data_IF_730254985747
#
_entry.id   IF_730254985747
#
_cell.length_a   1.000
_cell.length_b   1.000
_cell.length_c   1.000
_cell.angle_alpha   90.00
_cell.angle_beta   90.00
_cell.angle_gamma   90.00
#
_symmetry.space_group_name_H-M   'P 1'
#
loop_
_entity.id
_entity.type
_entity.pdbx_description
1 polymer ?
#
# COMPACT_ATOMS: atom_id res chain seq x y z
N UNK A 1 19.81 3.67 4.73
CA UNK A 1 19.49 5.07 4.78
C UNK A 1 20.02 6.14 4.60
N UNK A 2 20.75 6.35 5.71
CA UNK A 2 21.78 7.32 5.47
C UNK A 2 22.77 7.01 4.33
N UNK A 3 23.68 5.95 3.81
CA UNK A 3 24.18 5.65 2.79
C UNK A 3 23.81 6.26 1.74
N UNK A 4 22.54 6.02 1.48
CA UNK A 4 21.65 5.82 -0.14
C UNK A 4 21.37 7.80 -0.30
N UNK A 5 21.10 8.35 1.08
CA UNK A 5 20.79 10.10 1.15
C UNK A 5 21.85 10.60 0.83
N UNK A 6 23.24 10.13 1.38
CA UNK A 6 24.33 10.66 2.17
C UNK A 6 24.13 11.89 2.60
N UNK A 7 23.65 11.68 4.06
CA UNK A 7 23.46 11.89 5.09
C UNK A 7 23.51 11.12 6.38
N UNK A 8 24.14 11.98 7.60
CA UNK A 8 24.24 11.49 8.98
C UNK A 8 23.34 10.71 9.04
N UNK A 9 23.63 9.93 10.24
CA UNK A 9 22.43 8.76 10.90
C UNK A 9 21.71 9.57 12.35
N UNK A 10 21.92 10.67 12.18
CA UNK A 10 21.67 11.78 13.42
C UNK A 10 20.43 12.76 13.02
N UNK A 11 21.13 13.09 11.36
CA UNK A 11 20.18 13.58 11.00
C UNK A 11 19.03 13.23 10.17
N UNK A 12 18.79 12.05 9.91
CA UNK A 12 17.90 11.19 9.25
C UNK A 12 16.97 11.05 11.06
N UNK A 13 17.57 10.44 12.10
CA UNK A 13 17.10 10.38 12.94
C UNK A 13 15.74 11.62 13.50
N UNK A 14 16.46 12.49 13.84
CA UNK A 14 15.98 13.19 13.79
C UNK A 14 14.84 14.09 13.14
N UNK A 15 15.17 13.71 11.44
CA UNK A 15 14.10 14.12 10.43
C UNK A 15 12.56 13.14 11.11
N UNK A 16 13.13 11.93 11.12
CA UNK A 16 11.85 11.13 11.40
C UNK A 16 11.40 11.44 12.55
N UNK A 17 11.68 11.56 13.51
CA UNK A 17 11.28 12.49 15.05
C UNK A 17 10.15 13.57 15.04
N UNK A 18 10.86 14.62 13.77
CA UNK A 18 10.09 15.94 13.61
C UNK A 18 8.64 15.18 12.68
N UNK A 19 9.06 14.63 12.19
CA UNK A 19 7.72 13.81 10.88
C UNK A 19 7.00 13.19 12.24
N UNK A 20 7.60 12.35 12.72
CA UNK A 20 6.28 12.00 14.14
C UNK A 20 5.73 12.94 15.03
N UNK A 21 6.16 14.04 15.26
CA UNK A 21 5.98 15.28 16.36
C UNK A 21 5.13 15.37 15.61
N UNK A 22 5.26 16.24 13.67
CA UNK A 22 3.86 16.79 13.39
C UNK A 22 2.55 16.03 13.17
N UNK A 23 2.79 14.29 13.71
CA UNK A 23 1.75 13.93 13.04
C UNK A 23 1.87 13.16 11.95
N UNK A 24 2.69 13.05 10.87
CA UNK A 24 2.82 13.20 9.69
C UNK A 24 3.17 11.64 9.16
N UNK A 25 4.07 11.17 10.20
CA UNK A 25 4.19 9.78 10.43
C UNK A 25 3.51 8.98 11.33
N UNK A 26 2.34 8.75 11.07
CA UNK A 26 1.46 8.20 12.49
C UNK A 26 2.68 6.75 12.67
N UNK A 27 3.28 6.13 12.21
CA UNK A 27 3.75 4.86 12.58
C UNK A 27 4.82 4.17 11.24
N UNK A 28 4.83 3.34 11.75
CA UNK A 28 5.33 1.65 11.06
C UNK A 28 4.25 0.60 11.02
N UNK A 29 4.43 -0.40 9.65
CA UNK A 29 3.50 -1.34 9.83
C UNK A 29 4.06 -2.15 8.68
N UNK A 30 4.07 -3.80 9.47
CA UNK A 30 4.33 -4.88 8.62
C UNK A 30 3.38 -5.40 7.35
N UNK A 31 3.75 -5.46 6.65
CA UNK A 31 3.27 -5.98 5.88
C UNK A 31 4.00 -7.17 5.32
N UNK A 32 2.98 -8.66 5.58
CA UNK A 32 3.59 -9.77 4.95
C UNK A 32 3.16 -9.92 3.88
N UNK A 33 4.03 -10.37 2.69
CA UNK A 33 3.76 -10.60 1.28
C UNK A 33 2.59 -11.66 0.96
N UNK A 34 1.14 -11.21 0.25
CA UNK A 34 0.30 -11.57 0.10
C UNK A 34 0.38 -12.90 -0.47
N UNK A 35 1.62 -13.23 -1.34
CA UNK A 35 1.89 -14.32 -2.11
C UNK A 35 2.28 -15.54 -1.36
N UNK A 36 2.43 -15.43 0.37
CA UNK A 36 2.93 -16.21 0.83
C UNK A 36 1.46 -16.39 2.17
N UNK A 37 0.34 -15.51 1.98
CA UNK A 37 -0.85 -15.83 2.81
C UNK A 37 -1.59 -16.39 1.59
N UNK A 38 -1.88 -16.31 0.37
CA UNK A 38 -2.65 -16.93 -0.64
C UNK A 38 -3.77 -15.96 -0.85
N UNK A 39 -3.54 -15.05 -0.94
CA UNK A 39 -4.19 -13.87 -1.00
C UNK A 39 -3.74 -12.65 -2.08
N UNK A 40 -4.35 -11.99 -3.02
CA UNK A 40 -4.38 -11.28 -4.42
C UNK A 40 -4.67 -9.81 -3.53
N UNK A 41 -4.54 -8.96 -3.84
CA UNK A 41 -4.38 -7.50 -3.76
C UNK A 41 -5.19 -6.42 -5.18
N UNK A 42 -6.28 -5.98 -5.17
CA UNK A 42 -6.60 -4.95 -6.66
C UNK A 42 -7.05 -3.66 -6.06
N UNK A 43 -7.03 -2.91 -6.74
CA UNK A 43 -7.65 -1.25 -6.26
C UNK A 43 -8.64 -1.11 -7.11
N UNK A 44 -9.73 -1.11 -6.65
CA UNK A 44 -11.12 -0.58 -7.63
C UNK A 44 -10.93 0.79 -7.26
N UNK A 45 -11.32 1.25 -8.49
CA UNK A 45 -11.69 2.99 -8.84
C UNK A 45 -13.52 2.69 -8.99
N UNK A 46 -13.95 3.28 -8.63
CA UNK A 46 -15.01 4.24 -8.80
C UNK A 46 -15.88 5.29 -8.35
N UNK A 47 -17.49 6.21 -9.31
CA UNK A 47 -17.69 7.31 -9.25
C UNK A 47 -19.03 6.91 -7.76
N UNK A 48 -19.00 8.21 -7.22
CA UNK A 48 -19.99 7.98 -6.58
C UNK A 48 -20.46 9.36 -6.67
N UNK A 49 -22.30 9.51 -6.67
CA UNK A 49 -23.03 10.39 -7.18
C UNK A 49 -24.56 10.10 -6.66
N UNK A 50 -24.42 11.11 -5.28
CA UNK A 50 -24.29 12.32 -5.35
C UNK A 50 -22.87 12.64 -5.09
N UNK A 51 -21.91 13.77 -4.36
CA UNK A 51 -20.76 13.34 -3.65
C UNK A 51 -20.63 13.32 -2.01
N UNK A 52 -22.20 13.76 -1.62
CA UNK A 52 -22.43 13.68 -0.51
C UNK A 52 -22.71 12.37 0.27
N UNK A 53 -23.16 11.68 -1.05
CA UNK A 53 -23.30 10.14 -0.02
C UNK A 53 -21.64 9.13 0.17
N UNK A 54 -20.50 10.07 -0.25
CA UNK A 54 -19.62 9.16 0.46
C UNK A 54 -19.18 9.09 1.31
N UNK A 55 -19.63 10.23 2.74
CA UNK A 55 -19.29 9.83 3.79
C UNK A 55 -20.02 8.46 4.46
N UNK A 56 -21.42 8.41 4.52
CA UNK A 56 -21.90 6.91 4.37
C UNK A 56 -21.17 5.85 3.28
N UNK A 57 -21.04 6.23 2.52
CA UNK A 57 -20.19 4.70 1.68
C UNK A 57 -19.05 4.48 2.57
N UNK A 58 -17.87 5.52 2.84
CA UNK A 58 -16.80 5.20 3.63
C UNK A 58 -17.04 4.40 5.04
N UNK A 59 -18.40 4.42 5.68
CA UNK A 59 -18.97 3.81 6.91
C UNK A 59 -18.76 2.67 6.37
N UNK A 60 -19.91 2.40 5.16
CA UNK A 60 -20.07 0.84 4.70
C UNK A 60 -18.51 0.11 4.35
N UNK A 61 -17.95 0.36 3.56
CA UNK A 61 -16.74 0.21 2.99
C UNK A 61 -15.81 -0.67 4.18
N UNK A 62 -15.53 -0.01 4.88
CA UNK A 62 -14.75 0.07 6.47
C UNK A 62 -15.48 -1.41 6.82
N UNK A 63 -16.78 -1.73 6.72
CA UNK A 63 -17.32 -3.62 6.56
C UNK A 63 -16.70 -4.33 5.83
N UNK A 64 -16.78 -4.23 4.44
CA UNK A 64 -16.04 -5.07 3.77
C UNK A 64 -15.17 -5.68 4.16
N UNK A 65 -15.22 -7.28 4.07
CA UNK A 65 -13.86 -7.98 4.43
C UNK A 65 -13.13 -8.04 3.04
N UNK A 66 -11.93 -7.74 4.11
CA UNK A 66 -10.78 -7.65 3.16
C UNK A 66 -10.44 -6.52 2.68
N UNK A 67 -11.14 -5.07 2.75
CA UNK A 67 -10.81 -3.74 3.24
C UNK A 67 -9.96 -3.63 3.31
N UNK A 68 -8.82 -2.65 3.05
CA UNK A 68 -7.28 -1.86 3.22
C UNK A 68 -7.25 -1.15 3.69
N UNK A 69 -7.55 -0.07 2.32
CA UNK A 69 -7.69 1.56 2.39
C UNK A 69 -8.68 1.79 1.38
N UNK A 70 -9.04 3.25 1.78
CA UNK A 70 -10.00 3.72 1.11
C UNK A 70 -9.62 5.48 0.76
N UNK A 71 -9.50 5.34 -0.71
CA UNK A 71 -9.21 7.15 -0.58
C UNK A 71 -10.75 7.75 -1.32
N UNK A 72 -10.99 8.80 -0.64
CA UNK A 72 -11.94 10.27 -1.25
C UNK A 72 -10.98 10.89 -1.77
N UNK A 73 -11.41 11.55 -3.22
CA UNK A 73 -10.92 12.32 -3.58
C UNK A 73 -12.16 13.86 -3.86
N UNK A 74 -11.12 14.68 -4.04
CA UNK A 74 -12.39 16.05 -4.83
C UNK A 74 -12.96 16.06 -5.54
N UNK A 75 -14.40 15.92 -5.55
CA UNK A 75 -15.13 15.52 -6.66
C UNK A 75 -16.00 13.99 -6.10
N UNK A 76 -16.24 13.16 -7.41
CA UNK A 76 -16.97 11.55 -7.26
C UNK A 76 -16.49 10.54 -7.12
N UNK A 77 -15.05 10.78 -7.15
CA UNK A 77 -14.15 9.53 -7.29
C UNK A 77 -14.07 9.13 -5.91
N UNK A 78 -13.18 7.85 -6.11
CA UNK A 78 -13.38 7.32 -4.96
C UNK A 78 -12.60 6.08 -5.32
N UNK A 79 -11.31 5.53 -4.17
CA UNK A 79 -10.90 4.34 -4.43
C UNK A 79 -10.99 3.07 -3.06
N UNK A 80 -11.17 1.93 -3.75
CA UNK A 80 -10.60 0.81 -2.40
C UNK A 80 -9.51 -0.32 -2.68
N UNK A 81 -8.67 -0.19 -1.80
CA UNK A 81 -7.93 -1.45 -2.43
C UNK A 81 -8.56 -2.36 -1.33
N UNK A 82 -8.76 -3.31 -1.75
CA UNK A 82 -9.10 -4.83 -1.36
C UNK A 82 -8.10 -6.24 -1.56
N UNK A 83 -8.26 -7.25 -0.35
CA UNK A 83 -7.69 -8.31 -0.39
C UNK A 83 -8.55 -9.20 -0.36
N UNK A 84 -8.69 -10.47 -1.29
CA UNK A 84 -9.47 -11.64 -1.38
C UNK A 84 -8.79 -12.23 -1.86
N UNK A 85 -8.93 -14.14 -1.65
CA UNK A 85 -8.36 -15.67 -1.63
C UNK A 85 -8.56 -16.34 -2.83
N UNK A 86 -9.40 -15.59 -3.34
CA UNK A 86 -10.05 -16.01 -4.75
C UNK A 86 -10.83 -15.23 -5.81
N UNK A 87 -10.52 -15.64 -7.10
CA UNK A 87 -11.51 -15.06 -8.13
C UNK A 87 -12.80 -15.00 -7.82
N UNK A 88 -13.73 -16.04 -7.26
CA UNK A 88 -14.97 -16.04 -7.28
C UNK A 88 -15.39 -15.32 -5.87
N UNK A 89 -14.61 -15.07 -4.80
CA UNK A 89 -14.90 -14.24 -3.54
C UNK A 89 -14.27 -12.99 -4.05
N UNK A 90 -13.99 -12.23 -4.91
CA UNK A 90 -13.47 -11.32 -5.45
C UNK A 90 -14.82 -10.94 -6.11
N UNK A 91 -15.18 -11.50 -6.82
CA UNK A 91 -16.69 -11.35 -7.89
C UNK A 91 -17.65 -10.75 -7.23
N UNK A 92 -18.19 -11.39 -5.57
CA UNK A 92 -18.92 -10.95 -4.97
C UNK A 92 -18.47 -9.92 -4.01
N UNK A 93 -17.54 -9.55 -3.61
CA UNK A 93 -17.08 -8.56 -3.04
C UNK A 93 -17.43 -7.36 -4.29
N UNK A 94 -16.55 -7.04 -5.19
CA UNK A 94 -16.88 -6.29 -6.15
C UNK A 94 -18.33 -6.27 -6.60
N UNK A 95 -18.94 -7.03 -7.04
CA UNK A 95 -20.51 -7.02 -6.74
C UNK A 95 -21.40 -6.29 -5.73
N UNK A 96 -21.05 -6.76 -4.86
CA UNK A 96 -21.63 -5.78 -3.58
C UNK A 96 -20.93 -4.44 -3.34
N UNK A 97 -19.73 -4.23 -3.86
CA UNK A 97 -19.10 -2.55 -3.61
C UNK A 97 -19.84 -1.73 -5.02
N UNK A 98 -20.04 -2.39 -5.96
CA UNK A 98 -20.59 -1.85 -7.23
C UNK A 98 -22.79 -1.27 -6.16
N UNK A 99 -22.87 -2.16 -5.48
CA UNK A 99 -24.26 -1.99 -5.20
C UNK A 99 -24.14 -1.05 -4.03
N UNK A 100 -23.26 -1.58 -3.44
CA UNK A 100 -23.38 -0.21 -2.39
C UNK A 100 -23.33 1.46 -2.78
N UNK A 101 -21.96 1.25 -3.64
CA UNK A 101 -21.80 2.65 -4.18
C UNK A 101 -22.60 3.06 -5.14
N UNK A 102 -23.53 2.45 -5.71
CA UNK A 102 -24.02 2.45 -7.07
C UNK A 102 -23.79 3.10 -8.28
N UNK A 103 -22.27 2.35 -8.18
CA UNK A 103 -21.34 3.16 -8.89
C UNK A 103 -21.55 2.37 -10.81
N UNK A 104 -21.62 3.13 -11.52
CA UNK A 104 -21.99 2.56 -13.20
C UNK A 104 -20.94 1.75 -13.40
N UNK A 105 -19.48 2.51 -13.14
CA UNK A 105 -18.42 1.67 -13.64
C UNK A 105 -17.52 1.44 -12.40
N UNK A 106 -16.91 0.50 -12.51
CA UNK A 106 -15.91 -0.20 -11.27
C UNK A 106 -14.77 -0.46 -12.36
N UNK A 107 -13.42 0.55 -12.20
CA UNK A 107 -12.54 -0.17 -12.62
C UNK A 107 -11.28 -0.87 -12.01
N UNK A 108 -10.69 -1.98 -11.87
CA UNK A 108 -9.84 -2.88 -11.38
C UNK A 108 -8.51 -2.65 -11.79
N UNK A 109 -7.75 -2.69 -10.92
CA UNK A 109 -6.02 -2.95 -10.74
C UNK A 109 -5.86 -3.64 -9.80
N UNK A 110 -4.83 -4.79 -10.49
CA UNK A 110 -4.08 -5.68 -9.51
C UNK A 110 -2.96 -5.27 -8.98
N UNK A 111 -2.77 -4.97 -7.88
CA UNK A 111 -1.67 -4.48 -7.06
C UNK A 111 -0.85 -5.58 -7.15
N UNK A 112 0.33 -5.81 -8.12
CA UNK A 112 1.47 -6.93 -7.61
C UNK A 112 2.44 -6.85 -6.72
N UNK A 113 2.57 -7.97 -6.07
CA UNK A 113 3.60 -8.34 -4.62
C UNK A 113 4.56 -8.92 -5.61
N UNK A 114 6.13 -8.65 -5.35
CA UNK A 114 7.41 -8.98 -5.70
C UNK A 114 7.56 -10.92 -5.64
N UNK A 115 7.19 -11.80 -6.23
CA UNK A 115 8.14 -13.32 -6.36
C UNK A 115 8.61 -13.11 -4.81
N UNK A 116 8.04 -13.73 -4.10
CA UNK A 116 8.49 -14.86 -2.94
C UNK A 116 8.44 -16.27 -2.34
N UNK A 117 9.20 -16.84 -2.47
CA UNK A 117 9.55 -18.51 -2.86
C UNK A 117 10.01 -19.01 -1.45
N UNK A 118 9.86 -18.02 -0.67
CA UNK A 118 10.75 -18.45 0.82
C UNK A 118 9.43 -19.78 1.52
N UNK A 119 10.04 -20.34 2.17
CA UNK A 119 9.59 -21.50 3.22
C UNK A 119 9.22 -20.74 4.40
N UNK A 120 8.35 -20.40 5.34
CA UNK A 120 8.72 -19.85 6.35
C UNK A 120 8.28 -20.94 7.66
N UNK A 121 9.06 -20.90 8.39
CA UNK A 121 8.76 -22.04 9.90
C UNK A 121 8.10 -21.94 10.88
N UNK A 122 7.66 -22.57 11.68
CA UNK A 122 6.62 -22.19 13.00
C UNK A 122 7.25 -21.11 13.55
N UNK A 123 8.66 -20.72 13.61
CA UNK A 123 9.38 -19.56 14.58
C UNK A 123 9.11 -18.53 13.34
N UNK A 124 9.86 -18.85 12.12
CA UNK A 124 9.07 -17.65 11.58
C UNK A 124 8.11 -16.74 11.55
N UNK A 125 6.86 -17.85 11.58
CA UNK A 125 5.57 -17.12 11.85
C UNK A 125 5.35 -16.62 13.51
N UNK A 126 6.10 -16.84 14.62
CA UNK A 126 6.05 -16.26 15.70
C UNK A 126 6.65 -15.45 15.91
N UNK A 127 8.05 -15.26 14.83
CA UNK A 127 9.00 -14.12 14.85
C UNK A 127 7.88 -12.86 14.05
N UNK A 128 6.90 -13.22 13.02
CA UNK A 128 5.79 -11.83 12.50
C UNK A 128 5.12 -11.61 13.18
N UNK A 129 4.26 -12.60 14.41
CA UNK A 129 3.29 -11.66 15.30
C UNK A 129 4.52 -11.13 16.00
N UNK A 130 5.37 -11.50 16.96
CA UNK A 130 5.94 -10.88 17.09
C UNK A 130 6.02 -9.30 16.93
N UNK A 131 6.29 -9.18 15.40
CA UNK A 131 6.79 -8.07 15.08
C UNK A 131 5.38 -6.97 14.33
N UNK A 132 4.04 -7.37 14.52
CA UNK A 132 3.33 -6.91 13.88
C UNK A 132 2.70 -5.78 14.28
N UNK A 133 2.78 -5.46 14.99
CA UNK A 133 2.03 -4.45 16.47
C UNK A 133 3.19 -3.08 16.23
N UNK A 134 4.53 -3.88 15.65
CA UNK A 134 5.43 -2.70 15.61
C UNK A 134 6.70 -3.40 14.72
N UNK A 135 6.97 -3.31 13.42
CA UNK A 135 7.89 -3.80 12.63
C UNK A 135 9.15 -2.68 12.74
N UNK A 136 9.59 -2.49 13.81
CA UNK A 136 10.74 -1.08 13.91
C UNK A 136 11.09 -1.96 15.54
N UNK A 137 10.34 -3.09 16.52
CA UNK A 137 10.91 -3.47 17.46
C UNK A 137 12.22 -3.92 17.58
N UNK A 138 12.82 -3.83 19.01
CA UNK A 138 14.40 -4.46 18.94
C UNK A 138 14.41 -5.85 19.07
N UNK A 139 15.43 -6.37 18.47
CA UNK A 139 16.11 -7.63 18.27
C UNK A 139 15.89 -8.74 19.71
N UNK A 140 16.07 -7.75 20.69
CA UNK A 140 16.30 -8.08 22.29
C UNK A 140 15.02 -8.89 22.57
N UNK A 141 13.41 -7.65 22.01
CA UNK A 141 12.29 -7.69 22.49
C UNK A 141 11.54 -8.90 21.86
N UNK A 142 11.51 -8.65 20.00
CA UNK A 142 11.30 -9.90 19.40
C UNK A 142 12.59 -11.40 19.95
N UNK A 143 13.18 -11.19 20.51
CA UNK A 143 13.94 -12.76 20.74
C UNK A 143 13.35 -13.30 22.14
N UNK A 144 12.66 -12.07 23.00
CA UNK A 144 12.45 -12.72 24.45
C UNK A 144 10.79 -12.89 23.94
N UNK A 145 10.46 -12.56 23.45
CA UNK A 145 8.55 -13.12 22.85
C UNK A 145 8.56 -14.25 22.84
N UNK A 146 9.52 -14.51 21.81
CA UNK A 146 9.75 -15.92 20.59
C UNK A 146 10.35 -16.89 21.29
N UNK A 147 11.31 -16.61 22.67
CA UNK A 147 12.05 -17.66 23.06
C UNK A 147 13.06 -18.39 21.93
N UNK A 148 13.84 -17.54 21.52
CA UNK A 148 14.62 -17.39 20.61
C UNK A 148 16.38 -16.41 20.99
N UNK A 149 17.46 -16.45 21.06
CA UNK A 149 18.35 -15.49 20.79
C UNK A 149 18.78 -14.56 20.04
N UNK A 150 18.99 -13.28 19.97
CA UNK A 150 19.08 -12.44 19.32
C UNK A 150 19.73 -12.41 17.96
N UNK A 151 20.47 -13.35 17.93
CA UNK A 151 21.39 -14.10 16.42
C UNK A 151 20.81 -14.63 15.64
N UNK A 152 19.88 -15.05 16.82
CA UNK A 152 18.78 -16.17 15.62
C UNK A 152 17.63 -15.07 15.13
N UNK A 153 17.13 -14.70 16.10
CA UNK A 153 16.23 -13.51 15.45
C UNK A 153 16.55 -12.86 14.32
N UNK A 154 18.17 -11.83 14.52
CA UNK A 154 18.40 -10.98 13.49
C UNK A 154 18.49 -11.72 12.39
N UNK A 155 19.29 -12.50 12.55
CA UNK A 155 19.21 -13.71 10.92
C UNK A 155 18.08 -14.12 10.31
N UNK A 156 17.00 -14.30 11.17
CA UNK A 156 15.78 -15.36 10.24
C UNK A 156 15.22 -13.79 10.07
N UNK A 157 15.05 -12.82 10.69
CA UNK A 157 14.26 -11.42 9.90
C UNK A 157 15.28 -10.90 8.92
N UNK A 158 16.44 -11.14 8.92
CA UNK A 158 17.30 -10.63 7.98
C UNK A 158 17.00 -11.46 6.58
N UNK A 159 16.76 -12.69 6.60
CA UNK A 159 16.50 -13.55 5.24
C UNK A 159 15.07 -13.40 5.21
N UNK A 160 14.38 -13.10 5.75
CA UNK A 160 12.71 -12.78 5.40
C UNK A 160 12.27 -11.22 4.70
N UNK A 161 13.14 -10.51 5.23
CA UNK A 161 13.43 -9.29 4.56
C UNK A 161 14.22 -9.41 3.24
N UNK A 162 15.18 -9.95 2.82
CA UNK A 162 16.17 -9.99 1.80
C UNK A 162 15.12 -11.10 0.78
N UNK A 163 14.45 -11.82 1.32
CA UNK A 163 13.66 -12.90 0.64
C UNK A 163 12.42 -12.56 -0.29
N UNK A 164 11.82 -11.02 0.53
CA UNK A 164 11.13 -10.62 0.05
C UNK A 164 9.57 -11.30 0.93
N UNK A 165 9.78 -11.62 1.72
CA UNK A 165 8.58 -11.96 2.78
C UNK A 165 7.85 -10.79 3.90
N UNK A 166 8.56 -10.39 4.15
CA UNK A 166 7.80 -8.68 4.71
C UNK A 166 8.51 -7.01 4.21
N UNK A 167 7.62 -6.59 4.47
CA UNK A 167 8.39 -5.55 4.20
C UNK A 167 7.07 -4.12 5.35
N UNK A 168 8.53 -3.39 5.33
CA UNK A 168 8.09 -2.77 6.79
C UNK A 168 7.58 -1.10 5.95
N UNK A 169 6.67 -0.66 5.95
CA UNK A 169 5.85 0.38 5.32
C UNK A 169 5.56 1.60 6.73
N UNK A 170 5.44 3.14 6.18
CA UNK A 170 5.50 3.73 6.71
C UNK A 170 4.03 4.06 6.89
N UNK A 171 3.16 4.39 7.84
CA UNK A 171 1.61 5.06 8.04
C UNK A 171 1.55 6.84 8.17
N UNK A 172 1.63 6.77 6.66
CA UNK A 172 1.31 8.17 6.80
C UNK A 172 0.15 8.99 6.93
N UNK A 173 -0.06 10.38 7.40
CA UNK A 173 -1.07 11.77 7.07
C UNK A 173 -0.79 12.68 6.43
N UNK A 174 -0.85 13.12 5.33
CA UNK A 174 -0.45 13.84 4.67
C UNK A 174 -0.68 15.12 4.66
N UNK A 175 -1.93 15.12 5.28
CA UNK A 175 -2.96 16.16 6.16
C UNK A 175 -2.17 17.23 7.20
N UNK A 176 -1.38 16.35 7.86
CA UNK A 176 -0.29 16.75 8.90
C UNK A 176 1.08 17.75 8.62
N UNK A 177 0.59 17.83 7.62
CA UNK A 177 1.90 18.42 6.20
C UNK A 177 1.35 19.60 6.02
N UNK A 178 2.02 20.89 6.33
CA UNK A 178 1.61 21.88 6.16
C UNK A 178 2.17 22.23 4.59
N UNK A 179 1.25 22.97 3.98
CA UNK A 179 1.48 22.80 2.09
C UNK A 179 1.69 21.75 1.29
N UNK A 180 1.33 20.93 1.66
CA UNK A 180 1.13 19.26 1.28
C UNK A 180 0.06 19.16 0.65
N UNK A 181 -0.47 18.47 -0.77
CA UNK A 181 -1.70 18.44 -1.23
C UNK A 181 -1.18 16.89 -1.45
N UNK A 182 -2.18 15.49 -1.20
CA UNK A 182 -1.72 14.54 -1.78
C UNK A 182 -2.59 14.66 -3.33
N UNK A 183 -2.15 13.75 -4.12
CA UNK A 183 -2.89 13.88 -5.73
C UNK A 183 -2.55 12.44 -5.98
N UNK A 184 -3.16 12.10 -6.63
CA UNK A 184 -2.87 10.74 -7.73
C UNK A 184 -3.31 11.03 -9.54
N UNK A 185 -1.91 11.02 -10.22
CA UNK A 185 -1.41 10.83 -11.46
C UNK A 185 -2.25 9.29 -11.89
N UNK A 186 -3.44 9.48 -12.84
CA UNK A 186 -3.80 8.79 -13.69
C UNK A 186 -3.49 8.68 -15.16
N UNK A 187 -2.93 7.66 -15.61
CA UNK A 187 -2.08 7.60 -17.00
C UNK A 187 -2.88 6.57 -17.45
N UNK A 188 -3.71 6.90 -18.82
CA UNK A 188 -4.36 5.71 -19.50
C UNK A 188 -3.40 5.65 -21.16
N UNK A 189 -2.72 4.34 -21.05
CA UNK A 189 -2.06 4.39 -21.91
C UNK A 189 -2.67 3.92 -23.83
N UNK A 190 -2.06 4.42 -25.00
CA UNK A 190 -2.45 4.83 -26.07
C UNK A 190 -2.08 2.80 -26.47
N UNK A 191 -1.46 2.25 -26.15
CA UNK A 191 -1.25 0.66 -26.45
C UNK A 191 -0.30 0.03 -25.34
N UNK A 192 -0.78 -1.54 -25.01
CA UNK A 192 0.08 -1.68 -23.41
C UNK A 192 1.40 -1.91 -23.56
N UNK A 193 1.94 -1.92 -25.02
CA UNK A 193 3.46 -2.06 -25.19
C UNK A 193 4.01 -0.55 -24.61
N UNK A 194 3.27 0.89 -24.78
CA UNK A 194 4.11 2.13 -24.38
C UNK A 194 4.30 1.84 -22.99
N UNK A 195 3.41 0.81 -21.80
CA UNK A 195 3.56 0.52 -20.94
C UNK A 195 4.70 0.96 -19.78
N UNK A 196 5.49 -0.12 -19.83
CA UNK A 196 6.60 -0.44 -19.31
C UNK A 196 7.71 1.26 -19.33
N UNK A 197 7.88 1.55 -20.66
CA UNK A 197 8.80 2.88 -20.90
C UNK A 197 8.23 3.84 -20.40
N UNK A 198 7.15 4.14 -20.44
CA UNK A 198 6.15 5.06 -20.17
C UNK A 198 6.20 5.71 -18.73
N UNK A 199 5.95 4.35 -17.86
CA UNK A 199 5.92 4.47 -16.46
C UNK A 199 7.34 4.68 -15.88
N UNK A 200 8.07 3.87 -16.46
CA UNK A 200 9.69 4.31 -16.16
C UNK A 200 10.14 5.79 -16.34
N UNK A 201 9.80 6.35 -17.24
CA UNK A 201 9.56 8.21 -17.87
C UNK A 201 9.26 8.83 -16.46
N UNK A 202 8.00 8.60 -16.15
CA UNK A 202 7.02 9.28 -15.67
C UNK A 202 7.73 9.07 -14.04
N UNK A 203 8.39 8.01 -13.52
CA UNK A 203 8.82 7.43 -12.13
C UNK A 203 10.00 8.97 -12.07
N UNK A 204 11.19 8.19 -13.29
CA UNK A 204 12.10 9.25 -13.17
C UNK A 204 12.11 10.23 -13.20
N UNK A 205 11.17 10.66 -13.77
CA UNK A 205 11.11 12.70 -14.14
C UNK A 205 10.38 13.44 -12.79
N UNK A 206 9.76 12.15 -11.82
CA UNK A 206 9.14 12.69 -10.74
C UNK A 206 9.56 12.02 -9.38
N UNK A 207 10.99 11.39 -9.41
CA UNK A 207 10.92 10.75 -8.60
C UNK A 207 10.84 11.35 -7.00
N UNK A 208 11.34 12.57 -7.03
CA UNK A 208 10.96 13.10 -5.89
C UNK A 208 10.02 13.77 -5.34
N UNK A 209 8.67 13.34 -6.09
CA UNK A 209 7.22 13.84 -5.66
C UNK A 209 6.88 12.16 -5.48
N UNK A 210 7.34 11.41 -5.89
CA UNK A 210 6.35 10.27 -5.93
C UNK A 210 6.29 9.54 -4.80
N UNK A 211 5.72 9.43 -3.45
CA UNK A 211 5.53 9.01 -2.19
C UNK A 211 5.96 7.10 -2.34
N UNK A 212 5.27 6.86 -3.30
CA UNK A 212 5.41 5.19 -3.23
C UNK A 212 4.66 4.35 -4.33
N UNK A 213 4.36 3.25 -4.67
CA UNK A 213 4.73 2.74 -5.64
C UNK A 213 3.55 2.94 -6.76
N UNK A 214 3.78 3.08 -7.66
CA UNK A 214 3.08 2.52 -8.71
C UNK A 214 2.00 1.30 -8.70
N UNK A 215 0.94 1.91 -8.95
CA UNK A 215 0.05 0.70 -9.28
C UNK A 215 -0.01 0.57 -10.88
N UNK A 216 -0.30 -0.29 -11.83
CA UNK A 216 -0.53 -0.47 -13.22
C UNK A 216 -1.05 -1.61 -13.37
N UNK A 217 -2.01 -1.68 -14.85
CA UNK A 217 -2.90 -2.39 -15.31
C UNK A 217 -2.49 -2.44 -16.52
N UNK A 218 -3.48 -3.30 -17.64
CA UNK A 218 -2.78 -3.12 -18.72
C UNK A 218 -2.97 -1.97 -19.59
N UNK A 219 -3.93 -1.35 -19.33
CA UNK A 219 -4.61 0.06 -19.84
C UNK A 219 -4.76 1.29 -18.87
N UNK A 220 -4.01 1.14 -17.73
CA UNK A 220 -3.87 2.90 -17.16
C UNK A 220 -2.44 2.04 -15.92
N UNK A 221 -2.04 3.08 -15.39
CA UNK A 221 -0.97 3.39 -14.29
C UNK A 221 -1.66 4.82 -13.67
N UNK A 222 -1.36 4.60 -12.19
CA UNK A 222 -1.91 5.18 -11.00
C UNK A 222 -0.38 5.40 -10.54
N UNK A 223 0.24 6.59 -9.93
CA UNK A 223 1.22 7.60 -9.32
C UNK A 223 0.82 8.17 -8.63
N UNK A 224 1.11 8.05 -7.20
CA UNK A 224 0.64 8.88 -6.26
C UNK A 224 1.42 9.66 -6.05
N UNK A 225 1.43 10.95 -5.56
CA UNK A 225 2.00 12.04 -5.60
C UNK A 225 2.14 13.07 -4.08
N UNK A 226 2.87 13.36 -3.65
CA UNK A 226 3.08 14.57 -3.00
C UNK A 226 3.44 16.05 -3.57
N UNK A 227 2.12 17.01 -3.62
CA UNK A 227 2.19 18.05 -4.69
C UNK A 227 2.74 19.46 -3.29
N UNK A 228 3.38 20.73 -3.52
CA UNK A 228 3.25 21.85 -2.53
C UNK A 228 2.00 22.47 -3.06
N UNK A 229 1.67 22.56 -4.11
CA UNK A 229 0.45 23.33 -4.66
C UNK A 229 -0.45 22.87 -6.00
N UNK A 230 -1.35 22.83 -6.38
CA UNK A 230 -2.15 22.92 -7.43
C UNK A 230 -1.50 22.85 -8.64
N UNK A 231 -0.56 24.00 -9.15
CA UNK A 231 0.02 24.61 -10.12
C UNK A 231 1.64 23.70 -10.45
N UNK A 232 1.10 22.41 -8.97
CA UNK A 232 2.30 21.45 -9.79
C UNK A 232 1.42 20.55 -10.13
N UNK A 233 0.41 20.35 -10.10
CA UNK A 233 -0.44 19.22 -10.55
C UNK A 233 -0.77 19.53 -11.95
N UNK A 234 -0.98 20.69 -12.62
CA UNK A 234 -0.92 21.55 -13.94
C UNK A 234 0.47 21.08 -14.53
N UNK A 235 1.12 21.30 -13.80
CA UNK A 235 3.14 21.49 -14.60
C UNK A 235 3.05 19.43 -15.18
N UNK A 236 3.15 18.65 -14.07
CA UNK A 236 3.15 16.93 -14.11
C UNK A 236 1.96 16.60 -15.30
N UNK A 237 0.50 17.45 -15.37
CA UNK A 237 -0.51 16.65 -16.21
C UNK A 237 0.15 17.15 -17.48
N UNK A 238 0.34 18.30 -18.16
CA UNK A 238 0.69 19.10 -18.93
C UNK A 238 2.07 17.80 -19.57
N UNK A 239 3.27 17.91 -18.71
CA UNK A 239 4.70 17.05 -19.25
C UNK A 239 3.62 15.66 -19.59
N UNK A 240 3.00 14.95 -18.77
CA UNK A 240 2.49 13.70 -18.98
C UNK A 240 2.07 13.68 -20.20
N UNK A 241 1.17 14.42 -20.73
CA UNK A 241 0.22 14.71 -21.83
C UNK A 241 0.86 14.26 -22.95
N UNK A 242 2.50 15.28 -23.14
CA UNK A 242 2.89 15.37 -24.03
C UNK A 242 3.88 14.04 -24.41
N UNK A 243 4.09 13.82 -23.32
CA UNK A 243 4.74 11.96 -23.76
C UNK A 243 4.08 11.20 -24.56
N UNK A 244 5.01 10.64 -25.57
CA UNK A 244 4.69 9.47 -26.50
C UNK A 244 4.13 8.03 -25.69
N UNK A 245 3.11 7.55 -25.88
CA UNK A 245 2.42 6.54 -25.58
C UNK A 245 0.88 6.66 -24.38
N UNK A 246 0.81 8.35 -24.43
CA UNK A 246 0.10 8.31 -23.52
C UNK A 246 -1.46 8.63 -24.74
N UNK A 247 -2.96 7.65 -23.78
CA UNK A 247 -3.64 8.11 -24.70
C UNK A 247 -4.64 9.11 -23.96
N UNK A 248 -4.51 8.97 -22.64
CA UNK A 248 -5.08 10.08 -21.48
C UNK A 248 -4.84 10.32 -19.96
N UNK A 249 -4.70 11.19 -19.74
CA UNK A 249 -4.12 11.26 -18.37
C UNK A 249 -4.52 12.89 -17.78
N UNK A 250 -4.99 12.35 -16.56
CA UNK A 250 -5.94 13.58 -15.31
C UNK A 250 -5.05 13.03 -14.26
N UNK A 251 -5.06 14.12 -13.09
CA UNK A 251 -4.87 14.24 -11.79
C UNK A 251 -6.00 14.73 -11.09
N UNK A 252 -5.95 13.68 -9.78
CA UNK A 252 -6.95 13.49 -8.97
C UNK A 252 -6.65 13.97 -7.34
N UNK A 253 -7.31 14.75 -7.20
CA UNK A 253 -6.63 15.63 -5.73
C UNK A 253 -7.09 14.71 -4.56
N UNK A 254 -6.43 14.10 -3.69
CA UNK A 254 -7.47 13.10 -2.29
C UNK A 254 -7.55 14.12 -1.55
N UNK A 255 -8.56 13.67 -1.25
CA UNK A 255 -9.38 14.87 -0.03
C UNK A 255 -8.92 13.89 1.32
N UNK A 256 -9.17 12.42 1.53
CA UNK A 256 -9.05 11.87 2.26
C UNK A 256 -8.71 10.46 1.97
N UNK A 257 -7.62 9.90 2.80
CA UNK A 257 -6.92 8.57 2.60
C UNK A 257 -7.32 7.69 4.28
N UNK A 258 -8.37 6.83 3.87
CA UNK A 258 -8.68 5.68 5.50
C UNK A 258 -7.96 4.51 5.23
N UNK A 259 -7.13 4.02 6.33
CA UNK A 259 -6.28 3.00 6.57
C UNK A 259 -7.57 1.54 7.15
N UNK A 260 -7.33 0.85 6.67
CA UNK A 260 -8.60 -0.59 7.15
C UNK A 260 -7.69 -1.68 7.60
N UNK A 261 -6.75 -1.57 7.97
CA UNK A 261 -5.45 -2.61 7.76
C UNK A 261 -5.50 -3.80 9.00
N UNK A 262 -6.89 -4.11 9.40
CA UNK A 262 -7.35 -4.79 10.49
C UNK A 262 -7.04 -6.44 9.91
N UNK A 263 -7.97 -6.29 8.85
CA UNK A 263 -8.13 -7.25 7.63
C UNK A 263 -7.02 -8.19 7.24
N UNK A 264 -6.06 -7.16 6.95
CA UNK A 264 -4.42 -7.90 6.86
C UNK A 264 -4.07 -8.87 8.02
N UNK A 265 -4.54 -8.99 9.11
CA UNK A 265 -3.80 -10.06 10.26
C UNK A 265 -4.75 -11.06 10.06
N UNK A 266 -6.16 -11.55 9.76
CA UNK A 266 -6.68 -12.33 9.57
C UNK A 266 -5.91 -13.51 8.82
N UNK A 267 -5.22 -13.38 7.65
CA UNK A 267 -4.58 -14.66 7.11
C UNK A 267 -3.46 -14.92 7.41
N UNK A 268 -2.63 -13.95 8.55
CA UNK A 268 -1.44 -13.61 9.70
C UNK A 268 -1.82 -14.74 10.14
N UNK A 269 -2.93 -14.48 10.96
CA UNK A 269 -3.71 -15.60 12.27
C UNK A 269 -3.68 -16.92 12.02
N UNK A 270 -4.27 -17.16 10.69
CA UNK A 270 -4.50 -18.35 9.86
C UNK A 270 -3.61 -18.60 9.57
N UNK A 271 -2.21 -18.53 8.87
CA UNK A 271 -1.26 -18.67 8.95
C UNK A 271 -0.58 -19.27 10.15
N UNK A 272 -0.23 -18.67 11.45
CA UNK A 272 0.12 -18.98 12.64
C UNK A 272 -0.74 -20.05 12.93
N UNK A 273 -1.78 -20.50 12.83
CA UNK A 273 -2.58 -21.30 13.49
C UNK A 273 -2.13 -22.73 12.91
N UNK A 274 -2.17 -22.56 11.55
CA UNK A 274 -1.88 -23.79 10.93
C UNK A 274 -0.54 -24.33 11.39
N UNK A 275 0.57 -23.29 11.23
CA UNK A 275 2.09 -23.38 11.96
C UNK A 275 2.30 -24.68 12.99
N UNK A 276 1.48 -23.83 13.79
CA UNK A 276 1.31 -24.45 15.73
C UNK A 276 0.53 -26.16 15.46
N UNK A 277 -0.17 -26.63 14.72
CA UNK A 277 -0.91 -27.63 14.45
C UNK A 277 0.23 -28.44 13.91
N UNK A 278 1.05 -28.22 12.90
CA UNK A 278 2.48 -28.98 12.39
C UNK A 278 3.34 -29.42 13.57
N UNK A 279 3.28 -28.20 14.45
CA UNK A 279 4.29 -28.16 15.53
C UNK A 279 4.24 -29.50 16.40
N UNK A 280 2.41 -30.02 16.64
CA UNK A 280 2.05 -30.79 17.55
C UNK A 280 1.63 -32.50 17.09
N UNK A 281 1.98 -32.19 15.91
CA UNK A 281 1.93 -33.86 14.33
C UNK A 281 2.93 -34.12 14.22
N UNK A 282 4.12 -33.52 14.84
CA UNK A 282 5.95 -33.47 14.42
C UNK A 282 6.55 -34.64 15.95
#
# INVERSE_FOLDING_TARGET
MARKLRIDEVTIRNRIKRFQQSGFLKGWRLIVNPNLLGVKLTQLWFDVRPPSAKDDLVRKLRLIHGALAISDYHGFWMTLIIMYESEGSAKKEFELIARISNAENLVCASIPFPGCTIDLTPTDWRIIKAIQGNPRQSYSVVSREVGISQKTARRRLQRMIEERALFAVPSWNPQALDGAIMADLIVFYANPESKADLDNRIVSHFDKFLIWTRLSSIDHGFFNLIIGNISKAKEILTWVKEQPGVGSAFVELVQDRIEVYESFNEPVEKKLAEASISIRAS
#
